data_IF_791344668981
#
_entry.id   IF_791344668981
#
_cell.length_a   1.000
_cell.length_b   1.000
_cell.length_c   1.000
_cell.angle_alpha   90.00
_cell.angle_beta   90.00
_cell.angle_gamma   90.00
#
_symmetry.space_group_name_H-M   'P 1'
#
loop_
_entity.id
_entity.type
_entity.pdbx_description
1 polymer ?
#
# COMPACT_ATOMS: atom_id res chain seq x y z
N UNK A 1 8.86 1.51 3.85
CA UNK A 1 7.81 0.43 3.59
C UNK A 1 7.98 -0.39 4.95
N UNK A 2 9.28 -0.58 5.28
CA UNK A 2 9.14 -2.01 6.77
C UNK A 2 8.76 -1.85 7.78
N UNK A 3 8.82 -0.25 7.86
CA UNK A 3 8.05 0.52 9.34
C UNK A 3 6.73 0.82 8.99
N UNK A 4 6.18 0.83 8.09
CA UNK A 4 5.06 1.26 7.84
C UNK A 4 4.39 -0.53 7.92
N UNK A 5 4.91 -1.04 7.85
CA UNK A 5 4.44 -2.63 7.56
C UNK A 5 4.36 -3.13 8.49
N UNK A 6 5.33 -3.00 9.46
CA UNK A 6 5.33 -3.39 11.09
C UNK A 6 4.83 -2.90 11.89
N UNK A 7 4.41 -1.36 11.33
CA UNK A 7 3.10 -0.40 12.09
C UNK A 7 1.99 -1.52 12.17
N UNK A 8 1.30 -1.91 10.69
CA UNK A 8 0.12 -2.13 10.65
C UNK A 8 -0.27 -3.59 11.02
N UNK A 9 1.03 -4.59 10.32
CA UNK A 9 1.11 -5.78 11.60
C UNK A 9 0.93 -5.74 13.04
N UNK A 10 1.89 -5.01 13.77
CA UNK A 10 1.53 -4.61 15.55
C UNK A 10 0.29 -4.15 15.52
N UNK A 11 -0.40 -3.18 14.67
CA UNK A 11 -1.86 -2.93 15.07
C UNK A 11 -3.33 -3.58 14.81
N UNK A 12 -2.79 -4.54 13.69
CA UNK A 12 -3.51 -5.11 13.07
C UNK A 12 -3.53 -7.22 13.51
N UNK A 13 -2.74 -7.32 13.99
CA UNK A 13 -2.12 -8.64 14.69
C UNK A 13 -2.16 -9.82 13.07
N UNK A 14 -1.91 -8.96 11.66
CA UNK A 14 -1.53 -9.66 10.76
C UNK A 14 -0.35 -10.14 10.69
N UNK A 15 0.06 -11.14 9.80
CA UNK A 15 1.00 -11.53 9.22
C UNK A 15 2.05 -10.81 8.30
N UNK A 16 2.96 -10.64 8.26
CA UNK A 16 3.90 -9.77 7.08
C UNK A 16 3.21 -10.11 5.65
N UNK A 17 3.35 -10.99 5.25
CA UNK A 17 2.24 -11.18 4.25
C UNK A 17 1.11 -10.57 3.60
N UNK A 18 0.05 -11.08 4.41
CA UNK A 18 -1.21 -10.07 4.57
C UNK A 18 -1.03 -8.66 4.67
N UNK A 19 -0.37 -8.20 5.45
CA UNK A 19 -0.20 -6.62 5.75
C UNK A 19 0.53 -6.21 4.79
N UNK A 20 1.20 -6.85 4.22
CA UNK A 20 1.83 -6.32 2.92
C UNK A 20 1.08 -6.22 1.73
N UNK A 21 0.47 -7.17 1.44
CA UNK A 21 -0.37 -7.20 0.57
C UNK A 21 -2.02 -6.68 0.50
N UNK A 22 -2.34 -6.29 1.90
CA UNK A 22 -3.56 -5.33 2.49
C UNK A 22 -3.12 -3.79 1.96
N UNK A 23 -1.49 -3.21 2.59
CA UNK A 23 -1.28 -2.55 2.85
C UNK A 23 -1.46 -1.97 0.64
N UNK A 24 -1.14 -2.63 0.06
CA UNK A 24 -0.41 -2.41 -1.38
C UNK A 24 -2.02 -2.46 -2.37
N UNK A 25 -3.09 -3.24 -1.93
CA UNK A 25 -4.35 -2.98 -2.71
C UNK A 25 -5.10 -1.92 -2.00
N UNK A 26 -4.59 -1.07 -1.13
CA UNK A 26 -5.26 -0.10 -0.61
C UNK A 26 -4.61 1.07 -1.48
N UNK A 27 -3.29 0.59 -1.56
CA UNK A 27 -2.67 1.70 -2.35
C UNK A 27 -2.99 1.82 -3.83
N UNK A 28 -3.35 0.76 -4.30
CA UNK A 28 -3.70 0.71 -5.20
C UNK A 28 -5.12 1.57 -5.75
N UNK A 29 -5.97 0.80 -4.82
CA UNK A 29 -7.53 1.39 -4.73
C UNK A 29 -7.47 2.94 -4.78
N UNK A 30 -6.42 3.66 -3.80
CA UNK A 30 -6.48 4.89 -3.72
C UNK A 30 -6.00 5.61 -5.32
N UNK A 31 -4.90 4.79 -5.57
CA UNK A 31 -4.26 5.45 -7.00
C UNK A 31 -4.98 5.75 -8.14
N UNK A 32 -6.05 4.74 -8.13
CA UNK A 32 -7.31 4.13 -9.00
C UNK A 32 -8.79 5.24 -9.10
N UNK A 33 -9.08 5.63 -7.86
CA UNK A 33 -10.14 6.29 -7.33
C UNK A 33 -9.56 7.17 -6.76
N UNK A 34 -8.54 7.61 -6.06
CA UNK A 34 -8.22 8.69 -5.15
C UNK A 34 -7.35 10.11 -6.52
N UNK A 35 -7.84 11.51 -5.88
CA UNK A 35 -7.39 12.54 -6.70
C UNK A 35 -5.79 12.67 -7.00
N UNK A 36 -5.68 12.85 -8.24
CA UNK A 36 -4.10 12.15 -8.74
C UNK A 36 -2.82 13.44 -8.47
N UNK A 37 -3.31 14.55 -7.53
CA UNK A 37 -2.42 15.03 -6.86
C UNK A 37 -2.53 14.94 -5.30
N UNK A 38 -3.28 14.37 -4.87
CA UNK A 38 -3.16 13.84 -2.98
C UNK A 38 -2.59 13.06 -3.31
N UNK A 39 -2.80 11.91 -4.37
CA UNK A 39 -2.52 10.42 -4.20
C UNK A 39 -0.71 10.77 -5.03
N UNK A 40 -0.56 11.11 -5.41
CA UNK A 40 1.13 11.62 -5.91
C UNK A 40 1.57 12.01 -4.81
N UNK A 41 1.17 13.01 -3.42
CA UNK A 41 2.09 13.42 -2.85
C UNK A 41 2.33 12.27 -1.61
N UNK A 42 1.15 11.55 -1.66
CA UNK A 42 0.83 10.43 -1.02
C UNK A 42 2.05 9.42 -1.21
N UNK A 43 2.11 9.13 -2.10
CA UNK A 43 3.28 7.95 -3.00
C UNK A 43 4.45 9.02 -2.50
N UNK A 44 4.80 9.59 -2.87
CA UNK A 44 5.85 10.29 -2.94
C UNK A 44 6.25 10.40 -1.30
N UNK A 45 5.63 10.76 -0.42
CA UNK A 45 5.93 10.28 0.90
C UNK A 45 6.53 9.19 1.53
N UNK A 46 5.74 8.11 0.97
CA UNK A 46 6.24 6.71 1.54
C UNK A 46 6.87 5.67 -0.20
N UNK A 47 7.93 6.10 0.78
CA UNK A 47 9.42 5.20 -0.63
C UNK A 47 8.60 3.62 0.12
N UNK A 48 8.58 2.77 -1.72
CA UNK A 48 8.12 1.82 -1.75
C UNK A 48 6.54 1.87 -2.23
N UNK A 49 5.86 2.76 -2.17
CA UNK A 49 4.30 2.52 -1.87
C UNK A 49 4.07 2.42 -3.76
N UNK A 50 4.77 2.88 -4.44
CA UNK A 50 3.68 2.52 -6.02
C UNK A 50 4.58 1.39 -6.46
N UNK A 51 5.66 0.89 -5.85
CA UNK A 51 6.03 -0.50 -6.23
C UNK A 51 5.46 -1.35 -5.78
N UNK A 52 4.80 -1.31 -4.35
CA UNK A 52 3.83 -2.15 -3.89
C UNK A 52 2.71 -2.14 -4.04
N UNK A 53 2.02 -0.70 -4.49
CA UNK A 53 0.47 -0.74 -5.23
C UNK A 53 0.62 -1.94 -6.43
N UNK A 54 1.80 -1.64 -6.96
CA UNK A 54 1.88 -1.96 -8.70
C UNK A 54 2.04 -3.99 -8.30
N UNK A 55 2.90 -4.52 -7.94
CA UNK A 55 2.71 -5.56 -6.99
C UNK A 55 1.74 -6.55 -6.78
N UNK A 56 1.28 -5.67 -5.17
CA UNK A 56 -0.54 -6.27 -5.04
C UNK A 56 -2.12 -5.84 -5.53
N UNK A 57 -1.62 -4.58 -6.39
CA UNK A 57 -3.06 -3.78 -6.47
C UNK A 57 -3.46 -4.67 -7.97
N UNK A 58 -2.43 -5.71 -8.40
CA UNK A 58 -2.23 -5.76 -9.70
C UNK A 58 -2.48 -7.41 -9.73
N UNK A 59 -3.21 -7.81 -8.25
CA UNK A 59 -3.70 -9.25 -7.98
C UNK A 59 -5.31 -9.64 -9.23
N UNK A 60 -5.26 -9.57 -10.66
CA UNK A 60 -6.07 -10.34 -11.31
C UNK A 60 -7.30 -10.90 -10.80
N UNK A 61 -8.67 -10.49 -11.32
CA UNK A 61 -9.49 -11.22 -10.80
C UNK A 61 -9.51 -12.51 -11.74
#
# INVERSE_FOLDING_TARGET
MDELISRVIAASGLNEELARKAIGIILAFLQKEGPPAEIGELMAALPGAEELAAAEGGAKG
#
